data_IF_283916686229
#
_entry.id   IF_283916686229
#
_cell.length_a   1.000
_cell.length_b   1.000
_cell.length_c   1.000
_cell.angle_alpha   90.00
_cell.angle_beta   90.00
_cell.angle_gamma   90.00
#
_symmetry.space_group_name_H-M   'P 1'
#
loop_
_entity.id
_entity.type
_entity.pdbx_description
1 polymer ?
#
# COMPACT_ATOMS: atom_id res chain seq x y z
N UNK A 1 30.85 15.80 -20.71
CA UNK A 1 29.79 14.92 -21.24
C UNK A 1 29.08 14.98 -20.04
N UNK A 2 28.07 15.21 -19.38
CA UNK A 2 27.33 14.74 -18.21
C UNK A 2 26.40 13.29 -18.53
N UNK A 3 26.94 12.14 -17.97
CA UNK A 3 25.35 11.41 -18.07
C UNK A 3 24.73 11.96 -17.28
N UNK A 4 23.76 10.47 -17.63
CA UNK A 4 22.22 10.51 -16.61
C UNK A 4 22.52 10.09 -15.30
N UNK A 5 22.39 10.70 -14.45
CA UNK A 5 22.63 10.51 -12.80
C UNK A 5 21.89 8.87 -12.36
N UNK A 6 21.91 8.07 -12.26
CA UNK A 6 21.84 6.84 -11.35
C UNK A 6 20.25 6.58 -10.77
N UNK A 7 20.01 7.47 -10.62
CA UNK A 7 18.27 7.72 -10.70
C UNK A 7 17.43 7.76 -11.53
N UNK A 8 17.74 8.05 -12.73
CA UNK A 8 17.52 7.77 -13.90
C UNK A 8 17.95 6.87 -14.79
N UNK A 9 18.70 5.96 -14.69
CA UNK A 9 19.21 4.92 -15.32
C UNK A 9 18.51 3.80 -14.81
N UNK A 10 17.98 3.86 -13.64
CA UNK A 10 16.70 3.04 -13.24
C UNK A 10 15.15 3.02 -13.86
N UNK A 11 15.05 4.27 -14.30
CA UNK A 11 14.08 4.27 -14.84
C UNK A 11 14.05 3.78 -16.26
N UNK A 12 15.90 3.30 -16.96
CA UNK A 12 15.47 2.41 -18.15
C UNK A 12 14.71 1.05 -17.96
N UNK A 13 14.89 0.15 -16.46
CA UNK A 13 14.82 -0.53 -16.45
C UNK A 13 13.23 -0.91 -16.23
N UNK A 14 13.00 -2.09 -17.21
CA UNK A 14 11.57 -2.47 -17.21
C UNK A 14 11.03 -3.59 -16.41
N UNK A 15 12.54 -4.51 -15.99
CA UNK A 15 11.84 -5.43 -14.90
C UNK A 15 12.95 -5.38 -13.52
N UNK A 16 12.74 -5.77 -12.86
CA UNK A 16 13.95 -5.65 -11.05
C UNK A 16 13.69 -6.92 -10.98
N UNK A 17 14.97 -7.53 -10.55
CA UNK A 17 15.24 -8.40 -9.68
C UNK A 17 14.85 -8.48 -8.49
N UNK A 18 14.61 -9.44 -7.59
CA UNK A 18 13.94 -9.57 -6.28
C UNK A 18 15.39 -8.54 -5.26
N UNK A 19 16.56 -8.54 -5.73
CA UNK A 19 17.72 -7.33 -4.76
C UNK A 19 17.26 -6.33 -5.38
N UNK A 20 17.76 -5.77 -6.74
CA UNK A 20 17.18 -4.77 -7.51
C UNK A 20 16.12 -3.80 -6.41
N UNK A 21 14.95 -4.60 -6.85
CA UNK A 21 13.84 -3.66 -6.30
C UNK A 21 13.57 -3.08 -4.56
N UNK A 22 14.35 -4.87 -3.91
CA UNK A 22 14.56 -4.66 -2.47
C UNK A 22 15.46 -3.71 -2.11
N UNK A 23 16.60 -3.31 -2.76
CA UNK A 23 17.26 -2.15 -2.20
C UNK A 23 16.90 -0.67 -2.60
N UNK A 24 16.03 -0.80 -4.23
CA UNK A 24 15.52 0.59 -4.80
C UNK A 24 14.48 1.10 -3.65
N UNK A 25 13.20 0.41 -3.10
CA UNK A 25 12.56 0.22 -2.10
C UNK A 25 13.32 1.06 -1.30
N UNK A 26 14.04 0.52 -0.42
CA UNK A 26 14.48 0.48 1.14
C UNK A 26 15.59 2.13 0.86
N UNK A 27 15.46 2.63 -0.60
CA UNK A 27 16.70 3.79 -0.64
C UNK A 27 18.00 3.63 -1.18
N UNK A 28 18.03 2.54 -1.50
CA UNK A 28 19.66 2.36 -1.87
C UNK A 28 19.86 2.02 -3.19
N UNK A 29 20.99 2.34 -4.13
CA UNK A 29 21.12 1.55 -5.49
C UNK A 29 21.65 0.36 -5.23
N UNK A 30 21.35 -0.43 -6.03
CA UNK A 30 21.29 -2.05 -6.48
C UNK A 30 23.11 -2.01 -6.92
N UNK A 31 23.74 -1.50 -7.17
CA UNK A 31 25.05 -1.78 -7.39
C UNK A 31 26.13 -1.68 -6.10
N UNK A 32 25.61 -0.89 -4.91
CA UNK A 32 26.01 -1.59 -3.48
C UNK A 32 25.70 -2.31 -2.78
N UNK A 33 24.75 -3.39 -3.45
CA UNK A 33 24.36 -4.95 -2.80
C UNK A 33 25.11 -6.13 -3.47
N UNK A 34 25.75 -6.45 -2.80
CA UNK A 34 26.54 -7.34 -3.47
C UNK A 34 26.54 -8.66 -2.47
N UNK A 35 26.91 -9.86 -3.69
CA UNK A 35 26.46 -11.49 -2.61
C UNK A 35 28.79 -11.42 -2.19
N UNK A 36 28.62 -11.66 -0.78
CA UNK A 36 30.33 -11.88 -0.77
C UNK A 36 30.57 -13.26 -0.40
N UNK A 37 31.22 -13.90 -1.28
CA UNK A 37 31.55 -15.23 -1.42
C UNK A 37 32.18 -15.83 -0.02
N UNK A 38 32.92 -14.59 0.35
CA UNK A 38 33.93 -15.09 1.61
C UNK A 38 33.33 -15.55 3.00
N UNK A 39 31.82 -14.95 2.98
CA UNK A 39 30.99 -15.27 4.23
C UNK A 39 29.51 -15.48 3.59
N UNK A 40 29.68 -16.04 2.49
CA UNK A 40 28.35 -17.03 1.98
C UNK A 40 27.12 -16.00 2.54
N UNK A 41 27.29 -14.90 2.28
CA UNK A 41 25.84 -13.46 2.96
C UNK A 41 26.12 -12.21 1.85
N UNK A 42 24.96 -11.48 1.92
CA UNK A 42 24.82 -10.56 1.28
C UNK A 42 25.21 -8.95 2.04
N UNK A 43 26.15 -8.21 1.55
CA UNK A 43 26.77 -7.08 2.18
C UNK A 43 26.33 -5.77 1.12
N UNK A 44 27.17 -5.04 1.34
CA UNK A 44 26.65 -3.04 1.18
C UNK A 44 28.23 -2.76 1.20
N UNK A 45 28.53 -2.42 -0.40
CA UNK A 45 29.79 -1.43 -0.82
C UNK A 45 29.40 -0.05 -0.39
N UNK A 46 30.33 0.25 0.56
CA UNK A 46 31.07 1.87 0.53
C UNK A 46 29.01 2.70 1.06
N UNK A 47 28.68 2.22 2.65
CA UNK A 47 27.57 2.61 3.06
C UNK A 47 27.98 3.99 3.82
N UNK A 48 27.76 4.81 3.11
CA UNK A 48 28.14 6.62 3.92
C UNK A 48 26.83 7.32 4.67
N UNK A 49 26.85 8.63 5.54
CA UNK A 49 26.61 8.97 6.37
C UNK A 49 25.21 9.37 5.14
N UNK A 50 24.90 9.53 3.97
CA UNK A 50 23.53 10.07 3.03
C UNK A 50 22.89 8.74 3.08
N UNK A 51 23.22 7.11 3.90
CA UNK A 51 22.29 6.19 3.02
C UNK A 51 21.44 5.92 4.53
N UNK A 52 20.25 5.21 4.48
CA UNK A 52 19.35 5.04 5.83
C UNK A 52 20.21 4.01 7.20
N UNK A 53 19.72 4.56 8.19
CA UNK A 53 20.75 3.94 9.10
C UNK A 53 20.23 2.74 9.63
N UNK A 54 19.26 2.14 9.04
CA UNK A 54 18.54 0.95 8.93
C UNK A 54 18.41 0.20 7.85
N UNK A 55 19.21 0.44 6.80
CA UNK A 55 19.59 0.19 5.00
C UNK A 55 19.41 -1.64 5.34
N UNK A 56 20.12 -2.26 6.69
CA UNK A 56 20.78 -3.83 6.16
C UNK A 56 19.07 -4.28 7.16
N UNK A 57 18.33 -4.07 7.76
CA UNK A 57 17.25 -4.68 8.01
C UNK A 57 16.12 -4.12 7.01
N UNK A 58 16.36 -2.92 6.74
CA UNK A 58 15.24 -2.00 5.46
C UNK A 58 15.45 -2.94 4.24
N UNK A 59 16.22 -3.40 3.74
CA UNK A 59 16.30 -4.37 2.62
C UNK A 59 15.82 -6.24 2.93
N UNK A 60 16.37 -6.37 3.97
CA UNK A 60 16.05 -7.68 4.24
C UNK A 60 14.71 -8.12 4.71
N UNK A 61 13.95 -7.38 4.93
CA UNK A 61 12.72 -7.09 5.12
C UNK A 61 12.02 -7.08 3.89
N UNK A 62 12.25 -6.32 3.04
CA UNK A 62 11.54 -5.89 1.87
C UNK A 62 11.87 -7.14 0.91
N UNK A 63 13.02 -7.54 0.65
CA UNK A 63 12.89 -9.14 0.63
C UNK A 63 12.29 -9.99 0.90
N UNK A 64 12.29 -10.10 2.13
CA UNK A 64 11.06 -11.44 2.68
C UNK A 64 9.39 -10.77 2.40
N UNK A 65 9.70 -9.65 2.22
CA UNK A 65 8.09 -9.20 2.08
C UNK A 65 7.69 -9.18 0.64
N UNK A 66 8.67 -9.52 -0.55
CA UNK A 66 8.56 -9.84 -1.91
C UNK A 66 8.59 -11.20 -2.24
N UNK A 67 9.46 -11.76 -1.66
CA UNK A 67 9.37 -13.46 -1.72
C UNK A 67 8.04 -13.80 -1.56
N UNK A 68 7.77 -13.71 0.13
CA UNK A 68 6.11 -13.78 0.82
C UNK A 68 5.28 -13.64 -0.60
N UNK A 69 5.14 -12.26 -0.86
CA UNK A 69 4.01 -11.91 -2.01
C UNK A 69 4.27 -12.89 -3.00
N UNK A 70 5.13 -12.76 -3.51
CA UNK A 70 5.49 -13.99 -5.19
C UNK A 70 4.56 -15.26 -4.41
N UNK A 71 5.12 -16.16 -3.34
CA UNK A 71 5.13 -17.64 -3.18
C UNK A 71 3.77 -17.19 -2.88
N UNK A 72 2.78 -16.20 -2.43
CA UNK A 72 1.31 -16.40 -2.15
C UNK A 72 0.31 -15.89 -3.26
N UNK A 73 1.39 -15.87 -4.98
CA UNK A 73 0.65 -15.57 -5.65
C UNK A 73 0.26 -13.96 -5.44
N UNK A 74 0.48 -12.76 -5.27
CA UNK A 74 -0.01 -11.77 -4.90
C UNK A 74 0.80 -10.47 -5.73
N UNK A 75 2.14 -11.24 -6.31
CA UNK A 75 2.73 -10.20 -6.56
C UNK A 75 3.32 -11.22 -8.04
N UNK A 76 3.09 -10.50 -9.21
CA UNK A 76 3.47 -11.90 -10.98
C UNK A 76 4.99 -11.14 -10.24
N UNK A 77 5.60 -12.59 -10.87
CA UNK A 77 6.98 -12.60 -11.22
C UNK A 77 7.55 -13.68 -12.09
N UNK A 78 8.54 -13.51 -12.91
CA UNK A 78 9.41 -15.05 -13.63
C UNK A 78 10.01 -15.05 -12.70
N UNK A 79 9.53 -16.22 -12.07
CA UNK A 79 10.16 -17.22 -11.53
C UNK A 79 11.14 -18.05 -11.56
N UNK A 80 12.09 -18.08 -10.61
CA UNK A 80 13.53 -18.85 -11.03
C UNK A 80 13.96 -19.47 -9.73
N UNK A 81 13.96 -20.92 -9.41
CA UNK A 81 14.22 -21.31 -8.33
C UNK A 81 16.00 -21.71 -8.17
N UNK A 82 16.00 -21.49 -7.03
CA UNK A 82 17.46 -22.33 -6.73
C UNK A 82 17.52 -23.65 -7.08
N UNK A 83 18.72 -23.71 -7.59
CA UNK A 83 19.09 -25.11 -8.10
C UNK A 83 19.78 -25.75 -6.72
N UNK A 84 20.35 -25.20 -5.64
CA UNK A 84 20.80 -25.53 -4.39
C UNK A 84 19.78 -26.49 -3.74
N UNK A 85 19.68 -27.63 -3.40
CA UNK A 85 19.30 -28.87 -3.40
C UNK A 85 17.90 -28.21 -1.72
N UNK A 86 17.79 -27.49 -1.93
CA UNK A 86 17.13 -27.06 -0.99
C UNK A 86 15.48 -27.28 -1.08
N UNK A 87 14.92 -28.42 -0.63
CA UNK A 87 13.44 -28.88 -1.24
C UNK A 87 13.11 -28.74 0.64
N UNK A 88 12.27 -27.90 0.90
CA UNK A 88 10.85 -27.54 1.37
C UNK A 88 9.96 -28.88 1.68
N UNK A 89 9.50 -29.34 3.00
CA UNK A 89 8.23 -29.98 2.75
C UNK A 89 7.32 -28.40 3.57
N UNK A 90 6.29 -28.24 2.80
CA UNK A 90 5.44 -27.43 3.31
C UNK A 90 4.25 -27.74 3.58
N UNK A 91 3.35 -27.45 5.27
CA UNK A 91 2.20 -27.86 5.07
C UNK A 91 1.05 -26.58 5.73
N UNK A 92 0.14 -26.44 4.86
CA UNK A 92 -0.38 -25.44 4.95
C UNK A 92 -2.20 -25.72 5.79
N UNK A 93 -2.03 -24.56 7.47
CA UNK A 93 -2.58 -25.38 8.17
C UNK A 93 -4.15 -25.94 8.12
N UNK A 94 -4.61 -25.35 6.75
CA UNK A 94 -5.83 -26.24 6.11
C UNK A 94 -5.69 -27.20 4.95
N UNK A 95 -4.43 -27.55 4.73
CA UNK A 95 -4.16 -28.67 3.42
C UNK A 95 -3.76 -29.86 4.45
N UNK A 96 -4.52 -31.27 4.17
CA UNK A 96 -3.86 -32.51 4.31
C UNK A 96 -2.84 -32.61 4.24
N UNK A 97 -2.36 -32.43 2.61
CA UNK A 97 -1.15 -32.71 1.94
C UNK A 97 -0.14 -31.97 2.16
N UNK A 98 1.21 -32.54 2.41
CA UNK A 98 2.71 -32.07 2.02
C UNK A 98 2.71 -31.77 0.79
N UNK A 99 3.16 -30.34 0.51
CA UNK A 99 3.42 -30.45 -0.57
C UNK A 99 5.14 -29.10 -0.63
N UNK A 100 5.90 -29.62 -2.24
CA UNK A 100 7.33 -29.73 -1.69
C UNK A 100 7.59 -28.17 -2.67
N UNK A 101 8.47 -27.33 -1.99
CA UNK A 101 8.87 -25.74 -1.70
C UNK A 101 10.24 -25.84 -2.43
N UNK A 102 10.32 -24.81 -3.16
CA UNK A 102 11.82 -24.42 -3.24
C UNK A 102 11.90 -23.47 -3.05
N UNK A 103 13.02 -22.48 -2.44
CA UNK A 103 12.99 -21.03 -2.51
C UNK A 103 13.70 -20.32 -3.98
N UNK A 104 13.21 -19.26 -3.77
CA UNK A 104 13.20 -18.38 -4.44
C UNK A 104 14.98 -17.74 -5.06
N UNK A 105 15.66 -18.31 -6.12
CA UNK A 105 16.55 -17.28 -6.95
C UNK A 105 16.20 -15.83 -7.11
N UNK A 106 16.77 -15.51 -5.78
CA UNK A 106 16.25 -13.51 -5.14
C UNK A 106 17.19 -12.86 -6.61
N UNK A 107 18.26 -13.38 -7.15
CA UNK A 107 18.98 -12.42 -8.06
C UNK A 107 18.74 -12.95 -9.61
N UNK A 108 17.78 -14.44 -9.56
CA UNK A 108 17.53 -14.45 -11.29
C UNK A 108 15.71 -14.23 -11.62
N UNK A 109 14.75 -14.62 -10.17
CA UNK A 109 13.90 -13.94 -9.97
C UNK A 109 13.41 -12.78 -10.06
N UNK A 110 12.84 -12.03 -11.51
CA UNK A 110 12.40 -10.93 -12.05
C UNK A 110 10.91 -10.70 -11.43
N UNK A 111 10.65 -9.37 -11.69
CA UNK A 111 9.29 -8.43 -11.20
C UNK A 111 9.03 -7.79 -12.11
N UNK A 112 8.20 -7.58 -13.30
CA UNK A 112 7.95 -6.42 -14.20
C UNK A 112 7.80 -4.96 -13.64
N UNK A 113 8.28 -3.56 -13.37
CA UNK A 113 8.38 -2.49 -13.22
C UNK A 113 6.34 -2.36 -12.85
N UNK A 114 5.49 -2.74 -13.95
CA UNK A 114 4.48 -2.12 -13.60
C UNK A 114 3.36 -2.90 -12.13
N UNK A 115 3.74 -4.25 -12.26
CA UNK A 115 3.19 -4.89 -11.12
C UNK A 115 3.94 -4.56 -10.19
N UNK A 116 5.00 -4.31 -10.40
CA UNK A 116 5.81 -3.63 -8.77
C UNK A 116 4.76 -2.55 -8.13
N UNK A 117 5.32 -1.36 -8.80
CA UNK A 117 4.38 -0.31 -8.68
C UNK A 117 3.09 -0.28 -8.13
N UNK A 118 1.89 -1.36 -8.79
CA UNK A 118 1.14 -1.44 -8.60
C UNK A 118 0.78 -2.30 -7.15
N UNK A 119 1.40 -3.41 -7.14
CA UNK A 119 1.75 -4.28 -5.76
C UNK A 119 1.89 -3.19 -4.42
N UNK A 120 3.17 -1.90 -4.47
CA UNK A 120 3.07 -1.02 -4.07
C UNK A 120 2.47 0.29 -3.51
N UNK A 121 1.28 0.46 -4.48
CA UNK A 121 0.49 1.15 -4.53
C UNK A 121 -0.65 1.27 -3.00
N UNK A 122 -1.30 -0.26 -3.75
CA UNK A 122 -2.27 -1.04 -2.78
C UNK A 122 -1.23 -1.32 -1.13
N UNK A 123 -0.31 -1.34 -0.71
CA UNK A 123 0.16 -1.07 0.59
C UNK A 123 0.52 0.41 1.03
N UNK A 124 0.33 1.56 -0.07
CA UNK A 124 0.00 2.60 0.37
C UNK A 124 2.31 3.10 0.77
N UNK A 125 2.67 2.60 0.29
CA UNK A 125 4.26 2.68 -0.14
C UNK A 125 4.71 3.18 -1.32
N UNK A 126 5.60 4.21 -1.22
CA UNK A 126 5.97 4.86 -2.09
C UNK A 126 7.36 5.16 -2.37
N UNK A 127 8.36 4.04 -2.38
CA UNK A 127 9.44 4.55 -2.40
C UNK A 127 9.93 5.84 -3.78
N UNK A 128 10.74 6.69 -3.43
CA UNK A 128 11.27 7.88 -4.34
C UNK A 128 11.48 7.08 -5.94
N UNK A 129 12.67 6.03 -6.00
CA UNK A 129 13.08 5.03 -7.26
C UNK A 129 11.85 5.01 -7.93
N UNK A 130 10.46 4.57 -7.50
CA UNK A 130 9.16 4.23 -8.00
C UNK A 130 8.70 5.33 -8.46
N UNK A 131 8.30 6.22 -7.41
CA UNK A 131 6.99 7.38 -7.42
C UNK A 131 8.08 8.19 -6.79
N UNK A 132 8.77 9.22 -8.06
CA UNK A 132 9.53 10.39 -8.13
C UNK A 132 9.03 11.62 -7.47
N UNK A 133 7.45 11.64 -7.83
CA UNK A 133 6.79 12.76 -7.67
C UNK A 133 6.11 12.17 -6.11
N UNK A 134 6.50 11.44 -5.20
CA UNK A 134 5.93 10.54 -3.93
C UNK A 134 4.69 10.60 -4.14
N UNK A 135 3.44 10.39 -3.13
CA UNK A 135 2.22 10.01 -2.91
C UNK A 135 2.14 11.18 -3.51
N UNK A 136 1.03 11.27 -4.98
CA UNK A 136 0.48 12.02 -5.43
C UNK A 136 -0.56 12.69 -4.37
N UNK A 137 -1.07 11.75 -3.57
CA UNK A 137 -2.19 11.54 -2.79
C UNK A 137 -2.13 12.56 -1.24
N UNK A 138 -0.48 12.72 -0.95
CA UNK A 138 -0.09 13.89 0.18
C UNK A 138 -0.17 15.24 -0.46
N UNK A 139 -1.73 15.55 -0.82
CA UNK A 139 -1.87 17.03 -1.12
C UNK A 139 -1.25 17.89 0.07
N UNK A 140 -0.84 17.12 1.47
CA UNK A 140 -0.60 18.11 2.53
C UNK A 140 0.87 18.62 2.68
N UNK A 141 2.03 17.59 1.69
CA UNK A 141 3.00 18.01 1.33
C UNK A 141 3.67 19.48 0.70
N UNK A 142 3.92 20.49 1.85
CA UNK A 142 3.96 21.80 1.17
C UNK A 142 5.13 21.89 0.45
N UNK A 143 6.40 20.84 0.43
CA UNK A 143 7.41 20.89 -0.27
C UNK A 143 7.56 20.33 -1.81
N UNK A 144 6.07 19.68 -2.24
CA UNK A 144 6.12 19.54 -3.36
C UNK A 144 5.67 20.43 -4.47
N UNK A 145 6.78 20.05 -5.87
CA UNK A 145 6.87 21.15 -6.90
C UNK A 145 5.00 21.82 -7.06
N UNK A 146 3.96 20.64 -7.03
CA UNK A 146 2.75 21.25 -7.50
C UNK A 146 2.10 21.63 -6.35
N UNK A 147 2.95 21.84 -4.75
CA UNK A 147 1.85 21.96 -4.14
C UNK A 147 0.92 23.26 -4.21
N UNK A 148 -0.37 22.92 -3.73
CA UNK A 148 -1.54 24.18 -3.70
C UNK A 148 -1.73 24.50 -2.27
N UNK A 149 -1.36 25.04 -1.90
CA UNK A 149 -2.09 25.62 -0.55
C UNK A 149 -3.86 25.52 -0.52
N UNK A 150 -4.41 26.04 -1.18
CA UNK A 150 -5.41 25.85 -1.66
C UNK A 150 -6.39 24.72 -1.56
N UNK A 151 -5.52 23.81 -2.21
CA UNK A 151 -6.10 22.51 -2.34
C UNK A 151 -6.03 21.63 -1.03
N UNK A 152 -5.03 21.76 -0.52
CA UNK A 152 -5.09 21.15 1.00
C UNK A 152 -5.81 21.89 1.28
N UNK A 153 -5.97 23.16 2.21
CA UNK A 153 -6.85 23.81 2.56
C UNK A 153 -8.12 23.10 2.77
N UNK A 154 -9.11 23.11 1.30
CA UNK A 154 -10.04 22.46 0.93
C UNK A 154 -10.03 20.98 1.12
N UNK A 155 -9.40 19.76 1.35
CA UNK A 155 -9.27 18.66 1.29
C UNK A 155 -9.52 18.47 3.02
N UNK A 156 -8.16 19.14 3.43
CA UNK A 156 -8.66 19.60 5.44
C UNK A 156 -9.35 19.71 5.92
N UNK A 157 -10.24 20.46 5.01
CA UNK A 157 -12.00 20.66 5.99
C UNK A 157 -12.79 20.32 5.75
N UNK A 158 -12.78 19.29 4.31
CA UNK A 158 -13.79 18.29 4.07
C UNK A 158 -12.89 17.07 5.10
N UNK A 159 -11.76 17.08 4.93
CA UNK A 159 -11.56 15.82 6.46
C UNK A 159 -12.04 16.09 7.94
N UNK A 160 -12.14 17.44 7.86
CA UNK A 160 -12.63 17.52 9.36
C UNK A 160 -13.89 17.25 9.76
N UNK A 161 -14.69 17.35 8.64
CA UNK A 161 -16.67 16.91 8.85
C UNK A 161 -16.47 15.47 9.41
N UNK A 162 -15.22 14.72 9.45
CA UNK A 162 -15.47 13.19 9.26
C UNK A 162 -15.33 13.27 11.28
N UNK A 163 -15.14 13.96 12.06
CA UNK A 163 -14.74 14.06 13.22
C UNK A 163 -15.81 15.12 13.59
N UNK A 164 -16.18 16.28 12.92
CA UNK A 164 -17.14 16.97 13.59
C UNK A 164 -18.15 16.94 13.93
N UNK A 165 -18.53 17.76 15.41
CA UNK A 165 -19.74 17.64 16.28
C UNK A 165 -20.15 19.19 15.88
N UNK A 166 -21.21 19.64 14.83
CA UNK A 166 -21.88 20.63 14.12
C UNK A 166 -23.27 21.00 15.05
N UNK A 167 -22.49 22.05 15.83
CA UNK A 167 -23.94 22.81 16.46
C UNK A 167 -25.15 23.45 15.72
N UNK A 168 -25.71 22.87 15.04
CA UNK A 168 -27.02 23.30 14.07
C UNK A 168 -26.65 24.43 12.89
N UNK A 169 -25.94 24.17 12.18
CA UNK A 169 -25.76 24.86 11.21
C UNK A 169 -25.47 23.92 9.75
N UNK A 170 -25.40 24.90 8.45
CA UNK A 170 -25.22 24.26 7.35
C UNK A 170 -23.49 23.68 7.28
N UNK A 171 -23.37 22.27 6.73
CA UNK A 171 -22.52 22.08 6.27
C UNK A 171 -21.23 22.95 5.20
N UNK A 172 -22.26 23.63 4.53
CA UNK A 172 -21.28 25.06 3.74
C UNK A 172 -21.09 26.01 4.58
N UNK A 173 -21.24 26.40 5.74
CA UNK A 173 -20.80 27.36 6.95
C UNK A 173 -19.70 26.85 7.83
N UNK A 174 -20.54 25.62 8.13
CA UNK A 174 -19.13 25.01 8.85
C UNK A 174 -17.68 24.99 8.19
N UNK A 175 -17.70 24.88 6.87
CA UNK A 175 -16.72 24.57 5.92
C UNK A 175 -15.81 26.17 5.94
N UNK A 176 -16.81 27.21 5.55
CA UNK A 176 -16.42 28.81 5.51
C UNK A 176 -15.56 29.04 6.72
N UNK A 177 -16.36 28.67 8.11
CA UNK A 177 -15.84 29.22 9.24
C UNK A 177 -14.13 28.16 9.59
N UNK A 178 -14.14 26.48 9.17
CA UNK A 178 -12.82 26.01 9.62
C UNK A 178 -12.09 26.40 8.84
N UNK A 179 -12.12 26.96 7.00
CA UNK A 179 -11.43 27.46 6.34
C UNK A 179 -10.69 28.98 6.77
N UNK A 180 -11.53 29.48 7.39
CA UNK A 180 -11.57 30.89 7.69
C UNK A 180 -10.40 30.80 9.12
N UNK A 181 -10.63 29.58 10.03
CA UNK A 181 -10.22 29.82 11.10
C UNK A 181 -8.35 29.28 11.02
N UNK A 182 -8.13 28.58 10.13
CA UNK A 182 -7.59 27.50 9.82
C UNK A 182 -6.62 28.73 8.37
N UNK A 183 -6.74 29.35 7.99
CA UNK A 183 -6.00 29.81 6.69
C UNK A 183 -4.66 30.31 6.53
N UNK A 184 -4.14 30.76 8.32
CA UNK A 184 -2.84 31.18 8.29
C UNK A 184 -2.44 29.91 8.56
N UNK A 185 -2.48 28.41 8.87
CA UNK A 185 -1.59 27.44 8.81
C UNK A 185 -1.22 26.85 7.52
N UNK A 186 -2.05 27.05 6.02
CA UNK A 186 -1.96 27.03 4.63
C UNK A 186 -1.69 28.15 3.99
N UNK A 187 -0.66 29.01 4.71
CA UNK A 187 -0.46 30.66 4.33
C UNK A 187 -1.15 31.34 3.27
N UNK A 188 -2.43 30.72 3.32
CA UNK A 188 -3.58 31.55 2.55
C UNK A 188 -3.67 32.85 2.98
N UNK A 189 -3.43 34.00 2.20
CA UNK A 189 -3.57 35.27 2.22
C UNK A 189 -5.06 35.90 1.73
N UNK A 190 -6.26 35.34 1.74
CA UNK A 190 -7.55 35.69 1.78
C UNK A 190 -8.18 37.52 2.90
N UNK A 191 -8.07 37.93 1.94
CA UNK A 191 -8.54 39.07 2.33
C UNK A 191 -9.91 39.71 2.61
N UNK A 192 -10.62 38.66 1.83
CA UNK A 192 -12.27 38.61 1.39
C UNK A 192 -12.97 37.37 2.22
N UNK A 193 -13.89 37.31 2.65
CA UNK A 193 -14.80 36.47 3.23
C UNK A 193 -15.16 35.60 2.03
N UNK A 194 -15.91 36.19 0.85
CA UNK A 194 -16.50 35.53 -0.45
C UNK A 194 -15.66 33.90 -0.86
N UNK A 195 -14.09 34.40 -0.75
CA UNK A 195 -13.00 33.40 -0.96
C UNK A 195 -12.78 32.30 -0.39
N UNK A 196 -13.56 32.11 0.76
CA UNK A 196 -13.58 31.31 2.08
C UNK A 196 -15.41 30.38 1.81
N UNK A 197 -16.10 31.29 1.10
CA UNK A 197 -17.08 30.78 0.89
C UNK A 197 -17.06 29.91 -0.62
N UNK A 198 -16.31 30.54 -1.92
CA UNK A 198 -16.23 29.39 -2.87
C UNK A 198 -15.26 28.28 -2.96
N UNK A 199 -14.20 28.08 -1.71
CA UNK A 199 -13.48 27.63 -1.10
C UNK A 199 -14.05 25.79 -0.69
N UNK A 200 -15.18 26.97 0.27
CA UNK A 200 -15.96 26.02 1.32
C UNK A 200 -17.37 25.04 0.14
N UNK A 201 -17.54 26.20 -0.90
CA UNK A 201 -18.19 25.43 -2.03
C UNK A 201 -18.37 23.89 -2.97
N UNK A 202 -16.74 24.04 -3.02
CA UNK A 202 -15.87 23.08 -3.65
C UNK A 202 -16.25 21.77 -2.47
N UNK A 203 -15.66 21.92 -1.03
CA UNK A 203 -15.94 20.27 -0.82
C UNK A 203 -17.46 20.68 -0.07
N UNK A 204 -18.17 21.44 -0.35
CA UNK A 204 -19.74 20.62 0.30
C UNK A 204 -20.25 19.87 -0.93
N UNK A 205 -20.26 18.44 -0.03
CA UNK A 205 -20.99 17.51 -0.24
C UNK A 205 -22.69 17.92 -0.22
N UNK A 206 -22.85 18.16 0.22
CA UNK A 206 -24.59 18.62 0.86
C UNK A 206 -25.18 19.66 -0.26
N UNK A 207 -25.38 19.13 -0.81
CA UNK A 207 -26.48 19.94 -2.21
C UNK A 207 -27.90 20.56 -1.32
N UNK A 208 -28.07 20.34 -0.48
CA UNK A 208 -29.69 20.29 -0.37
C UNK A 208 -29.40 21.99 0.99
N UNK A 209 -28.62 22.28 1.41
CA UNK A 209 -28.32 23.14 2.36
C UNK A 209 -28.87 23.37 3.65
N UNK A 210 -28.91 21.75 4.06
CA UNK A 210 -29.83 21.22 5.26
C UNK A 210 -28.69 21.20 6.80
N UNK A 211 -29.37 22.21 8.08
CA UNK A 211 -29.01 22.27 8.51
C UNK A 211 -28.57 20.70 9.46
N UNK A 212 -27.49 20.85 9.83
CA UNK A 212 -26.90 19.92 10.36
C UNK A 212 -26.62 19.50 12.33
N UNK A 213 -26.99 18.59 12.58
CA UNK A 213 -27.04 18.89 14.49
C UNK A 213 -26.54 17.23 14.30
N UNK A 214 -25.09 17.33 15.13
CA UNK A 214 -24.23 16.12 15.32
C UNK A 214 -23.27 16.12 14.28
N UNK A 215 -22.98 14.82 14.00
CA UNK A 215 -21.94 14.51 12.56
C UNK A 215 -22.40 14.34 11.62
N UNK A 216 -22.14 15.16 10.48
CA UNK A 216 -22.12 14.81 9.48
C UNK A 216 -22.44 13.46 8.72
N UNK A 217 -21.59 12.85 8.80
CA UNK A 217 -21.74 11.29 8.48
C UNK A 217 -23.36 10.65 8.90
N UNK A 218 -23.58 10.80 10.29
CA UNK A 218 -24.96 10.38 10.73
C UNK A 218 -25.91 10.89 10.10
N UNK A 219 -25.95 12.05 9.61
CA UNK A 219 -27.14 12.60 9.08
C UNK A 219 -26.78 12.60 7.57
N UNK A 220 -25.98 12.48 6.83
CA UNK A 220 -25.85 12.04 5.25
C UNK A 220 -25.41 10.60 4.77
N UNK A 221 -24.67 9.74 5.95
CA UNK A 221 -24.50 8.16 5.21
C UNK A 221 -25.59 7.63 5.36
N UNK A 222 -26.58 7.60 5.26
CA UNK A 222 -27.89 6.48 5.26
C UNK A 222 -27.64 4.73 5.03
N UNK A 223 -28.34 4.21 5.86
CA UNK A 223 -27.80 3.04 6.45
C UNK A 223 -26.35 2.29 5.88
N UNK A 224 -25.34 3.25 5.52
CA UNK A 224 -24.37 2.38 5.41
C UNK A 224 -22.90 2.22 6.55
N UNK A 225 -23.71 2.72 7.32
CA UNK A 225 -22.47 3.34 9.08
C UNK A 225 -23.82 2.43 9.99
N UNK A 226 -24.92 1.43 9.80
CA UNK A 226 -24.99 1.11 10.59
C UNK A 226 -24.45 -0.54 10.34
N UNK A 227 -23.76 -0.73 11.21
CA UNK A 227 -22.97 -2.73 11.38
C UNK A 227 -24.16 -3.68 11.33
N UNK A 228 -24.84 -3.20 9.94
CA UNK A 228 -25.31 -4.96 9.90
C UNK A 228 -24.39 -5.96 10.04
N UNK A 229 -23.94 -6.57 11.08
CA UNK A 229 -23.54 -8.02 11.25
C UNK A 229 -24.64 -8.76 9.95
N UNK A 230 -24.25 -9.10 9.09
CA UNK A 230 -24.77 -9.26 7.91
C UNK A 230 -24.77 -11.28 8.24
N UNK A 231 -26.17 -11.76 8.30
CA UNK A 231 -26.63 -12.84 8.50
C UNK A 231 -25.77 -14.11 7.85
N UNK A 232 -24.60 -13.56 6.59
CA UNK A 232 -24.61 -14.22 5.22
C UNK A 232 -23.26 -15.25 5.50
N UNK A 233 -22.75 -15.74 6.67
CA UNK A 233 -22.16 -16.33 7.18
C UNK A 233 -22.48 -17.51 7.46
N UNK A 234 -23.63 -17.85 7.93
CA UNK A 234 -24.57 -18.66 8.61
C UNK A 234 -25.13 -19.11 7.52
N UNK A 235 -25.22 -18.83 6.24
CA UNK A 235 -25.96 -19.82 4.68
C UNK A 235 -25.08 -19.87 4.17
N UNK A 236 -24.10 -19.53 4.30
CA UNK A 236 -22.98 -19.87 3.04
C UNK A 236 -22.46 -21.22 3.94
N UNK A 237 -21.97 -21.23 5.15
CA UNK A 237 -21.31 -22.68 5.49
C UNK A 237 -22.80 -23.76 5.66
N UNK A 238 -24.08 -23.06 5.56
CA UNK A 238 -25.57 -24.62 5.52
C UNK A 238 -24.95 -25.23 4.20
N UNK A 239 -24.62 -23.81 2.68
CA UNK A 239 -24.45 -25.29 1.49
C UNK A 239 -23.35 -25.07 1.12
N UNK A 240 -22.17 -24.87 1.52
CA UNK A 240 -20.95 -25.86 1.67
C UNK A 240 -21.02 -27.54 2.02
N UNK A 241 -22.04 -27.53 3.33
CA UNK A 241 -22.02 -28.99 4.05
C UNK A 241 -22.56 -29.82 2.83
N UNK A 242 -23.82 -29.50 2.22
CA UNK A 242 -24.45 -30.00 1.60
C UNK A 242 -24.01 -30.50 0.34
N UNK A 243 -23.15 -30.42 -0.60
CA UNK A 243 -22.83 -30.63 -1.53
C UNK A 243 -20.88 -31.80 -1.20
N UNK A 244 -21.05 -32.25 0.09
CA UNK A 244 -20.24 -33.08 -0.11
C UNK A 244 -20.53 -34.43 -0.30
N UNK A 245 -20.16 -35.45 -1.86
CA UNK A 245 -20.77 -36.74 -1.64
C UNK A 245 -20.10 -37.79 -0.93
N UNK A 246 -21.74 -38.63 -0.32
CA UNK A 246 -21.15 -39.53 0.86
C UNK A 246 -20.31 -40.56 0.49
N UNK A 247 -19.87 -40.70 -0.60
CA UNK A 247 -18.52 -41.78 -1.07
C UNK A 247 -17.18 -41.68 -0.72
N UNK A 248 -16.91 -40.75 -0.04
CA UNK A 248 -15.39 -40.48 0.32
C UNK A 248 -14.98 -41.51 1.84
N UNK A 249 -16.11 -42.20 2.42
CA UNK A 249 -15.60 -42.82 3.89
C UNK A 249 -15.21 -44.11 3.80
N UNK A 250 -15.35 -45.04 2.09
CA UNK A 250 -14.82 -46.09 2.32
C UNK A 250 -13.79 -45.93 1.58
N UNK A 251 -12.49 -45.17 1.32
CA UNK A 251 -11.42 -45.07 0.42
C UNK A 251 -10.43 -45.09 1.37
N UNK A 252 -10.52 -44.66 2.69
CA UNK A 252 -9.50 -44.90 3.67
C UNK A 252 -9.18 -45.93 4.64
N UNK A 253 -10.08 -47.29 4.40
CA UNK A 253 -9.61 -48.46 4.78
C UNK A 253 -9.00 -49.38 3.90
N UNK A 254 -8.48 -49.00 2.94
CA UNK A 254 -7.50 -50.06 2.03
C UNK A 254 -5.88 -49.40 2.36
N UNK A 255 -5.45 -50.36 2.74
CA UNK A 255 -4.39 -51.04 3.41
C UNK A 255 -3.34 -50.26 1.93
N UNK A 256 -2.30 -49.62 2.18
CA UNK A 256 -0.99 -48.80 1.42
C UNK A 256 0.25 -50.19 1.52
N UNK A 257 0.08 -50.88 0.35
CA UNK A 257 1.01 -51.57 0.34
C UNK A 257 2.26 -50.91 0.57
N UNK A 258 3.15 -51.79 1.23
CA UNK A 258 4.78 -51.23 2.01
C UNK A 258 6.00 -51.09 0.79
#
# INVERSE_FOLDING_TARGET
MQGLVEEDLFKLMDDFSINDASCLIAGISPHKYYFEDQYGEWGFREINNSDPDNIREAVELVKKSLCNAIKKGKLKATVVVDNHNTKFLTKIDMQADWFLTHELDVTRTTIEKTDLIEWLRDRGVYPLSFFPQGKIADIGNQSHPLYSPKLHAVVSAWESLFTADIQSTTTKKYLTDWISTHSEKFSLNIKSPTKFEEMAEIANFDKRGVTVFGNPLHHFGGDAYTIKESSNSTQLNKNILAEIPETLADALDTELPF
#
